data_IF_594454484589
#
_entry.id   IF_594454484589
#
_cell.length_a   1.000
_cell.length_b   1.000
_cell.length_c   1.000
_cell.angle_alpha   90.00
_cell.angle_beta   90.00
_cell.angle_gamma   90.00
#
_symmetry.space_group_name_H-M   'P 1'
#
loop_
_entity.id
_entity.type
_entity.pdbx_description
1 polymer ?
#
# COMPACT_ATOMS: atom_id res chain seq x y z
N UNK A 1 -28.25 -15.31 -9.04
CA UNK A 1 -27.66 -14.08 -8.66
C UNK A 1 -26.29 -14.85 -8.11
N UNK A 2 -24.61 -15.02 -8.58
CA UNK A 2 -24.11 -15.35 -8.22
C UNK A 2 -23.61 -15.04 -7.05
N UNK A 3 -22.54 -16.10 -6.41
CA UNK A 3 -21.87 -16.40 -5.43
C UNK A 3 -20.50 -15.68 -5.22
N UNK A 4 -20.19 -15.15 -6.88
CA UNK A 4 -19.04 -14.33 -7.36
C UNK A 4 -19.02 -13.24 -6.80
N UNK A 5 -19.64 -12.66 -6.17
CA UNK A 5 -19.83 -11.38 -5.60
C UNK A 5 -19.60 -11.14 -4.06
N UNK A 6 -19.45 -12.15 -3.20
CA UNK A 6 -19.28 -12.03 -1.72
C UNK A 6 -18.05 -12.14 -1.68
N UNK A 7 -16.95 -13.75 -2.19
CA UNK A 7 -15.76 -13.54 -2.48
C UNK A 7 -14.83 -12.19 -2.66
N UNK A 8 -15.31 -11.45 -3.36
CA UNK A 8 -14.67 -10.17 -4.07
C UNK A 8 -14.96 -8.91 -3.59
N UNK A 9 -15.86 -8.94 -2.70
CA UNK A 9 -16.19 -7.36 -1.27
C UNK A 9 -15.48 -7.79 -0.25
N UNK A 10 -15.19 -9.24 0.16
CA UNK A 10 -14.05 -9.27 1.54
C UNK A 10 -12.61 -9.04 1.27
N UNK A 11 -12.43 -9.48 0.28
CA UNK A 11 -10.97 -9.30 0.27
C UNK A 11 -10.53 -7.93 -0.08
N UNK A 12 -11.52 -6.52 -0.41
CA UNK A 12 -11.21 -5.18 -0.81
C UNK A 12 -11.12 -4.34 0.74
N UNK A 13 -11.52 -5.04 1.43
CA UNK A 13 -11.33 -4.10 2.87
C UNK A 13 -9.94 -4.01 3.82
N UNK A 14 -9.12 -4.91 4.09
CA UNK A 14 -8.09 -5.41 4.55
C UNK A 14 -6.83 -4.97 3.89
N UNK A 15 -6.63 -4.27 2.66
CA UNK A 15 -5.69 -4.00 1.96
C UNK A 15 -5.33 -1.89 1.91
N UNK A 16 -6.17 -1.33 2.35
CA UNK A 16 -5.84 -0.30 2.37
C UNK A 16 -4.90 0.43 2.99
N UNK A 17 -3.51 0.39 2.01
CA UNK A 17 -2.43 1.50 2.67
C UNK A 17 -2.70 2.92 2.75
N UNK A 18 -1.60 3.60 3.52
CA UNK A 18 -1.29 4.55 3.34
C UNK A 18 0.21 4.87 3.22
N UNK A 19 -0.06 5.58 2.01
CA UNK A 19 0.77 6.02 1.04
C UNK A 19 2.44 7.07 2.40
N UNK A 20 3.48 6.31 2.97
CA UNK A 20 4.23 7.43 4.02
C UNK A 20 4.91 7.60 3.68
N UNK A 21 5.39 8.20 2.07
CA UNK A 21 5.64 9.44 1.56
C UNK A 21 4.92 10.65 1.75
N UNK A 22 3.54 10.86 1.10
CA UNK A 22 2.68 11.74 0.65
C UNK A 22 1.30 11.57 1.60
N UNK A 23 0.80 10.36 2.54
CA UNK A 23 -0.03 10.08 3.67
C UNK A 23 -1.57 10.07 2.55
N UNK A 24 -1.39 10.08 1.60
CA UNK A 24 -2.64 9.57 0.57
C UNK A 24 -2.70 8.65 1.31
N UNK A 25 -4.19 8.22 1.42
CA UNK A 25 -4.69 6.47 1.01
C UNK A 25 -4.88 5.48 -0.30
N UNK A 26 -4.30 4.63 -0.32
CA UNK A 26 -3.20 3.87 -1.34
C UNK A 26 -4.43 2.49 -1.30
N UNK A 27 -4.82 1.63 -2.39
CA UNK A 27 -5.30 0.32 -2.02
C UNK A 27 -4.20 -0.88 -2.55
N UNK A 28 -3.69 -1.10 -1.91
CA UNK A 28 -2.95 -1.87 -2.07
C UNK A 28 -3.38 -3.29 -2.95
N UNK A 29 -4.45 -3.72 -2.75
CA UNK A 29 -5.32 -4.58 -3.62
C UNK A 29 -5.09 -4.18 -5.44
N UNK A 30 -5.20 -2.86 -5.79
CA UNK A 30 -5.38 -2.61 -7.03
C UNK A 30 -4.17 -1.89 -7.06
N UNK A 31 -3.47 -1.55 -6.68
CA UNK A 31 -2.31 -0.33 -6.90
C UNK A 31 -1.19 -1.39 -7.31
N UNK A 32 -0.17 -0.87 -8.08
CA UNK A 32 0.74 -1.76 -9.10
C UNK A 32 2.01 -1.26 -8.46
N UNK A 33 2.09 0.11 -7.60
CA UNK A 33 3.24 0.59 -7.13
C UNK A 33 3.20 0.29 -5.76
N UNK A 34 3.54 -1.22 -5.42
CA UNK A 34 4.00 -1.46 -4.02
C UNK A 34 5.38 -1.80 -4.02
N UNK A 35 5.72 -1.46 -2.51
CA UNK A 35 7.33 -1.96 -2.24
C UNK A 35 7.22 -2.63 -0.84
N UNK A 36 8.06 -4.03 -0.61
CA UNK A 36 7.69 -4.58 0.78
C UNK A 36 9.37 -3.78 1.76
N UNK A 37 9.36 -3.57 2.53
CA UNK A 37 10.33 -3.04 3.21
C UNK A 37 10.30 -3.59 4.64
N UNK A 38 11.12 -4.39 5.47
CA UNK A 38 10.87 -4.93 6.61
C UNK A 38 9.82 -6.12 6.73
N UNK A 39 9.93 -6.49 6.25
CA UNK A 39 8.98 -7.59 6.15
C UNK A 39 6.96 -7.22 6.06
N UNK A 40 6.56 -5.73 5.83
CA UNK A 40 5.44 -5.25 5.30
C UNK A 40 5.53 -4.63 4.13
N UNK A 41 4.30 -5.01 3.56
CA UNK A 41 3.71 -4.34 2.08
C UNK A 41 3.18 -2.66 2.54
N UNK A 42 4.36 -1.79 1.69
CA UNK A 42 3.89 -0.12 1.62
C UNK A 42 3.41 -0.09 0.35
N UNK A 43 2.38 0.90 0.31
CA UNK A 43 1.84 0.98 -1.49
C UNK A 43 1.72 2.37 -1.44
N UNK A 44 2.35 3.00 -2.78
CA UNK A 44 2.28 3.93 -2.95
C UNK A 44 0.95 4.58 -4.19
N UNK A 45 0.57 5.96 -4.31
CA UNK A 45 -0.21 6.29 -4.82
C UNK A 45 0.14 6.40 -6.61
N UNK A 46 1.79 6.47 -6.28
CA UNK A 46 2.69 7.21 -7.73
C UNK A 46 3.88 6.21 -7.61
N UNK A 47 4.57 6.29 -8.70
CA UNK A 47 5.67 6.00 -8.96
C UNK A 47 6.86 6.41 -8.32
N UNK A 48 6.87 7.94 -8.29
CA UNK A 48 7.58 9.04 -7.78
C UNK A 48 7.63 8.75 -6.26
N UNK A 49 6.70 8.03 -5.86
CA UNK A 49 6.53 8.29 -3.94
C UNK A 49 6.69 6.86 -3.80
N UNK A 50 6.72 5.84 -4.92
CA UNK A 50 7.56 4.79 -4.53
C UNK A 50 8.90 4.88 -4.80
N UNK A 51 9.24 5.39 -5.86
CA UNK A 51 10.95 5.59 -5.79
C UNK A 51 11.74 6.34 -5.01
N UNK A 52 11.04 7.12 -4.36
CA UNK A 52 11.26 8.20 -3.05
C UNK A 52 11.35 7.38 -1.46
N UNK A 53 10.33 6.72 -1.63
CA UNK A 53 10.62 5.77 -0.36
C UNK A 53 11.39 4.48 -0.49
N UNK A 54 11.62 4.13 -2.09
CA UNK A 54 13.24 3.13 -2.11
C UNK A 54 14.34 3.86 -2.03
N UNK A 55 14.53 5.08 -2.09
CA UNK A 55 16.10 6.14 -2.07
C UNK A 55 16.20 5.81 -0.34
N UNK A 56 15.00 6.16 0.44
CA UNK A 56 15.21 6.64 1.92
C UNK A 56 14.12 5.86 2.83
N UNK A 57 14.06 4.37 2.74
CA UNK A 57 12.67 3.87 3.03
C UNK A 57 12.59 3.71 4.61
N UNK A 58 13.99 3.66 5.68
CA UNK A 58 14.29 4.25 6.58
C UNK A 58 12.86 5.01 6.91
N UNK A 59 13.75 6.28 6.35
CA UNK A 59 12.70 7.75 6.81
C UNK A 59 11.48 7.54 6.77
N UNK A 60 10.74 6.70 5.78
CA UNK A 60 9.24 6.97 5.27
C UNK A 60 8.40 5.52 5.96
N UNK A 61 8.89 4.63 6.26
CA UNK A 61 8.95 3.43 6.64
C UNK A 61 9.19 3.44 8.10
N UNK A 62 9.33 4.44 8.62
CA UNK A 62 9.72 5.21 10.24
C UNK A 62 8.46 4.43 11.46
N UNK A 63 8.46 3.40 11.92
CA UNK A 63 7.23 3.46 12.94
C UNK A 63 7.40 4.21 14.47
N UNK A 64 8.99 4.75 14.08
CA UNK A 64 9.02 5.62 15.30
C UNK A 64 8.35 6.83 15.91
N UNK A 65 7.28 6.30 16.83
CA UNK A 65 7.07 6.39 18.63
C UNK A 65 5.67 5.86 18.66
#
# INVERSE_FOLDING_TARGET
>A
MGISDIFKKAAKKLDEGKDPVCGMKVDLGTTKFKSIYQGKVYGFCSEECKKTFDKNPSQYADPNC
#
